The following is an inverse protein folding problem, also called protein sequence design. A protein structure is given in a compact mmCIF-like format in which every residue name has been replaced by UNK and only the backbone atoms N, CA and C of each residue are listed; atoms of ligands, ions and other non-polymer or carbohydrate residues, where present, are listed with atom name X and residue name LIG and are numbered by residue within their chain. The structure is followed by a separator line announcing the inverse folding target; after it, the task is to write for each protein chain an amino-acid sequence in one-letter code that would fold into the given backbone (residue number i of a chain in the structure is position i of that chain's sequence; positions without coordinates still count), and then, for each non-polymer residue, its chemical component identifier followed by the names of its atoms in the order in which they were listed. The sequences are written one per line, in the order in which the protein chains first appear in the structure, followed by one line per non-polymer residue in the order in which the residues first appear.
data_IF_550640361209
#
_entry.id   IF_550640361209
#
_cell.length_a   1.000
_cell.length_b   1.000
_cell.length_c   1.000
_cell.angle_alpha   90.00
_cell.angle_beta   90.00
_cell.angle_gamma   90.00
#
_symmetry.space_group_name_H-M   'P 1'
#
loop_
_entity.id
_entity.type
_entity.pdbx_description
1 polymer ?
#
# COMPACT_ATOMS: atom_id res chain seq x y z
N UNK A 1 -45.97 -29.93 -66.98
CA UNK A 1 -47.16 -29.91 -67.11
C UNK A 1 -48.14 -29.50 -66.05
N UNK A 2 -48.41 -28.60 -65.92
CA UNK A 2 -49.45 -27.54 -65.51
C UNK A 2 -49.54 -27.42 -64.12
N UNK A 3 -49.26 -26.15 -63.15
CA UNK A 3 -50.41 -25.30 -62.56
C UNK A 3 -50.53 -25.96 -61.65
N UNK A 4 -50.50 -25.26 -60.27
CA UNK A 4 -51.06 -23.65 -59.79
C UNK A 4 -50.43 -23.10 -58.85
N UNK A 5 -50.48 -21.63 -58.67
CA UNK A 5 -50.23 -21.32 -57.31
C UNK A 5 -51.68 -20.85 -56.50
N UNK A 6 -52.11 -20.54 -55.30
CA UNK A 6 -51.85 -19.46 -54.42
C UNK A 6 -51.54 -19.60 -53.02
N UNK A 7 -51.28 -17.89 -52.48
CA UNK A 7 -50.92 -17.78 -51.59
C UNK A 7 -52.01 -17.32 -50.97
N UNK A 8 -52.43 -17.76 -49.52
CA UNK A 8 -53.73 -16.43 -48.53
C UNK A 8 -53.48 -17.44 -47.11
N UNK A 9 -53.53 -16.62 -46.35
CA UNK A 9 -52.81 -15.57 -45.45
C UNK A 9 -53.19 -16.49 -43.77
N UNK A 10 -52.16 -15.92 -42.78
CA UNK A 10 -53.03 -15.87 -41.51
C UNK A 10 -53.38 -16.58 -40.49
N UNK A 11 -52.76 -17.40 -39.54
CA UNK A 11 -53.26 -18.13 -38.83
C UNK A 11 -52.55 -17.88 -37.21
N UNK A 12 -52.41 -16.92 -36.58
CA UNK A 12 -51.87 -16.41 -35.45
C UNK A 12 -52.03 -17.10 -34.52
N UNK A 13 -50.58 -17.99 -33.85
CA UNK A 13 -50.66 -18.49 -32.31
C UNK A 13 -49.47 -18.41 -31.68
N UNK A 14 -50.14 -17.89 -30.44
CA UNK A 14 -49.78 -17.68 -28.82
C UNK A 14 -48.19 -17.22 -28.71
N UNK A 15 -47.73 -16.40 -27.89
CA UNK A 15 -46.89 -16.04 -27.37
C UNK A 15 -46.14 -17.10 -26.24
N UNK A 16 -44.80 -17.77 -26.45
CA UNK A 16 -43.73 -18.36 -25.72
C UNK A 16 -42.79 -17.35 -25.30
N UNK A 17 -43.06 -17.82 -23.54
CA UNK A 17 -42.38 -17.44 -22.57
C UNK A 17 -41.05 -17.10 -22.61
N UNK A 18 -41.03 -15.65 -23.23
CA UNK A 18 -39.28 -14.87 -23.09
C UNK A 18 -38.54 -15.75 -21.06
N UNK A 19 -37.80 -16.71 -21.34
CA UNK A 19 -37.07 -17.17 -19.86
C UNK A 19 -35.55 -16.51 -20.14
N UNK A 20 -35.58 -14.98 -19.38
CA UNK A 20 -34.30 -14.59 -19.30
C UNK A 20 -33.44 -15.19 -18.72
N UNK A 21 -32.19 -15.56 -19.30
CA UNK A 21 -30.73 -16.55 -19.27
C UNK A 21 -30.12 -14.86 -18.62
N UNK A 22 -29.77 -14.54 -17.85
CA UNK A 22 -28.55 -13.93 -16.71
C UNK A 22 -27.49 -14.88 -16.72
N UNK A 23 -27.07 -14.99 -18.06
CA UNK A 23 -25.69 -15.55 -17.94
C UNK A 23 -24.75 -14.27 -18.23
N UNK A 24 -23.99 -13.86 -16.77
CA UNK A 24 -23.19 -13.07 -16.08
C UNK A 24 -21.93 -13.60 -17.37
N UNK A 25 -21.31 -12.87 -18.13
CA UNK A 25 -19.80 -12.82 -18.80
C UNK A 25 -18.82 -13.46 -17.80
N UNK A 26 -18.48 -14.39 -17.58
CA UNK A 26 -16.94 -14.91 -17.33
C UNK A 26 -15.67 -13.56 -17.97
N UNK A 27 -15.58 -12.97 -17.04
CA UNK A 27 -14.39 -12.12 -17.73
C UNK A 27 -13.16 -12.97 -18.06
N UNK A 28 -13.12 -12.60 -20.07
CA UNK A 28 -12.07 -12.90 -20.26
C UNK A 28 -10.87 -12.72 -19.62
N UNK A 29 -10.05 -13.82 -19.21
CA UNK A 29 -8.85 -13.17 -18.61
C UNK A 29 -7.85 -12.55 -19.52
N UNK A 30 -7.31 -11.15 -19.42
CA UNK A 30 -6.81 -10.01 -20.00
C UNK A 30 -4.98 -10.71 -20.23
N UNK A 31 -4.81 -11.06 -21.77
CA UNK A 31 -4.08 -11.84 -22.64
C UNK A 31 -3.03 -10.55 -22.59
N UNK A 32 -1.72 -11.05 -22.99
CA UNK A 32 -0.70 -10.42 -23.23
C UNK A 32 -0.40 -9.34 -24.38
N UNK A 33 -1.56 -9.23 -25.76
CA UNK A 33 -1.90 -8.51 -26.98
C UNK A 33 -3.11 -7.71 -26.25
N UNK A 34 -3.65 -7.51 -25.15
CA UNK A 34 -4.62 -6.63 -24.95
C UNK A 34 -4.02 -5.56 -24.49
N UNK A 35 -4.69 -4.17 -24.56
CA UNK A 35 -4.09 -2.85 -24.91
C UNK A 35 -4.21 -2.64 -23.13
N UNK A 36 -4.97 -3.04 -22.33
CA UNK A 36 -5.51 -3.44 -20.96
C UNK A 36 -4.25 -4.23 -20.17
N UNK A 37 -3.26 -5.12 -20.86
CA UNK A 37 -2.10 -5.57 -20.27
C UNK A 37 -1.22 -4.98 -19.72
N UNK A 38 -0.69 -5.35 -18.84
CA UNK A 38 0.73 -4.73 -17.89
C UNK A 38 1.82 -5.50 -17.51
N UNK A 39 2.72 -5.76 -18.89
CA UNK A 39 3.49 -6.44 -18.76
C UNK A 39 4.86 -6.17 -18.01
N UNK A 40 4.69 -7.52 -17.42
CA UNK A 40 5.92 -8.03 -15.95
C UNK A 40 7.46 -8.27 -17.39
N UNK A 41 8.19 -8.16 -16.73
CA UNK A 41 9.60 -8.40 -17.04
C UNK A 41 10.29 -9.99 -15.93
N UNK A 42 10.60 -11.01 -16.38
CA UNK A 42 11.49 -11.94 -16.05
C UNK A 42 12.61 -11.25 -14.98
N UNK A 43 13.11 -10.66 -16.09
CA UNK A 43 14.53 -9.69 -15.50
C UNK A 43 14.69 -9.13 -14.76
N UNK A 44 13.33 -8.41 -14.23
CA UNK A 44 12.91 -7.51 -12.73
C UNK A 44 13.60 -8.47 -11.67
N UNK A 45 13.12 -9.90 -11.67
CA UNK A 45 13.15 -10.49 -10.58
C UNK A 45 14.60 -11.49 -10.37
N UNK A 46 15.20 -11.73 -11.83
CA UNK A 46 16.28 -12.66 -11.59
C UNK A 46 17.44 -11.81 -11.66
N UNK A 47 17.62 -10.22 -11.99
CA UNK A 47 18.46 -9.30 -12.11
C UNK A 47 17.98 -8.04 -11.33
N UNK A 48 17.66 -7.94 -9.92
CA UNK A 48 16.81 -6.58 -8.65
C UNK A 48 18.14 -5.64 -9.01
N UNK A 49 19.38 -5.63 -9.23
CA UNK A 49 19.96 -4.89 -8.72
C UNK A 49 20.10 -3.07 -9.36
N UNK A 50 19.28 -3.17 -10.54
CA UNK A 50 19.03 -1.51 -11.23
C UNK A 50 18.00 -0.94 -11.64
N UNK A 51 17.61 -0.99 -11.00
CA UNK A 51 15.96 -0.47 -10.86
C UNK A 51 16.40 1.25 -11.68
N UNK A 52 15.32 1.60 -12.63
CA UNK A 52 15.49 2.81 -13.46
C UNK A 52 15.05 3.73 -12.80
N UNK A 53 15.92 4.61 -12.96
CA UNK A 53 16.11 6.62 -12.41
C UNK A 53 14.78 7.08 -13.02
N UNK A 54 14.49 6.86 -13.79
CA UNK A 54 12.81 7.09 -14.00
C UNK A 54 11.43 6.33 -14.99
N UNK A 55 10.97 7.34 -14.85
CA UNK A 55 9.69 6.18 -15.43
C UNK A 55 9.90 5.88 -16.91
N UNK A 56 10.10 4.13 -17.25
CA UNK A 56 10.89 3.90 -18.47
C UNK A 56 9.58 4.01 -19.33
N UNK A 57 10.28 4.72 -20.21
CA UNK A 57 9.95 5.19 -21.64
C UNK A 57 8.55 6.67 -21.33
N UNK A 58 9.09 7.45 -20.65
CA UNK A 58 8.81 9.12 -20.07
C UNK A 58 7.23 8.86 -19.84
N UNK A 59 6.88 8.04 -19.02
CA UNK A 59 5.75 7.81 -18.22
C UNK A 59 4.05 7.57 -19.46
N UNK A 60 4.51 7.56 -20.48
CA UNK A 60 3.37 7.95 -21.59
C UNK A 60 1.92 7.22 -20.92
N UNK A 61 1.98 6.30 -20.46
CA UNK A 61 0.97 4.91 -19.67
C UNK A 61 1.20 4.86 -18.68
N UNK A 62 -0.01 4.45 -17.73
CA UNK A 62 -0.15 4.04 -16.05
C UNK A 62 0.72 2.75 -15.84
N UNK A 63 0.83 1.75 -17.09
CA UNK A 63 1.33 0.33 -16.77
C UNK A 63 3.06 0.84 -16.55
N UNK A 64 3.72 2.14 -17.27
CA UNK A 64 5.32 1.99 -17.10
C UNK A 64 5.13 2.99 -15.18
N UNK A 65 4.56 3.64 -14.77
CA UNK A 65 4.35 3.31 -13.33
C UNK A 65 4.11 2.29 -12.48
N UNK A 66 3.58 1.56 -12.80
CA UNK A 66 3.54 0.23 -12.34
C UNK A 66 4.63 -0.63 -12.28
N UNK A 67 5.36 -0.37 -13.75
CA UNK A 67 6.50 -1.07 -13.76
C UNK A 67 7.95 -0.69 -12.93
N UNK A 68 7.09 0.75 -12.68
CA UNK A 68 8.62 1.43 -11.91
C UNK A 68 8.67 1.32 -10.53
N UNK A 69 7.34 1.20 -9.24
CA UNK A 69 6.92 0.78 -8.54
C UNK A 69 7.46 -0.59 -8.23
N UNK A 70 7.18 -1.78 -9.15
CA UNK A 70 7.74 -2.89 -9.12
C UNK A 70 9.16 -2.82 -9.07
N UNK A 71 9.56 -2.35 -10.07
CA UNK A 71 11.07 -2.70 -9.93
C UNK A 71 11.80 -2.07 -8.73
N UNK A 72 11.71 -0.96 -8.47
CA UNK A 72 12.21 -0.34 -7.36
C UNK A 72 11.90 -1.21 -6.03
N UNK A 73 10.44 -1.89 -5.71
CA UNK A 73 9.97 -2.85 -4.52
C UNK A 73 10.72 -3.77 -4.78
N UNK A 74 11.31 -4.46 -5.87
CA UNK A 74 11.90 -5.58 -5.86
C UNK A 74 13.46 -5.34 -5.65
N UNK A 75 13.88 -4.17 -6.01
CA UNK A 75 15.46 -4.08 -5.73
C UNK A 75 15.50 -3.91 -4.47
N UNK A 76 14.63 -3.10 -3.65
CA UNK A 76 14.53 -2.89 -2.34
C UNK A 76 13.97 -4.01 -1.30
N UNK A 77 13.85 -5.22 -2.03
CA UNK A 77 13.44 -6.68 -1.11
C UNK A 77 14.63 -7.10 -1.29
N UNK A 78 15.72 -7.09 -2.39
CA UNK A 78 16.66 -8.07 -2.61
C UNK A 78 17.51 -7.74 -1.50
N UNK A 79 18.18 -8.98 -1.37
CA UNK A 79 19.24 -9.33 -0.20
C UNK A 79 20.60 -9.55 -0.69
N UNK A 80 21.43 -8.69 -1.88
CA UNK A 80 22.19 -9.49 -2.52
C UNK A 80 23.34 -9.46 -1.55
N UNK A 81 24.01 -9.10 0.01
CA UNK A 81 24.42 -9.01 0.77
C UNK A 81 23.66 -9.62 2.60
N UNK A 82 23.30 -10.52 1.92
CA UNK A 82 22.21 -11.22 3.22
C UNK A 82 21.49 -10.10 3.55
N UNK A 83 21.22 -8.74 3.79
CA UNK A 83 20.52 -7.95 3.99
C UNK A 83 19.67 -7.47 3.38
N UNK A 84 18.66 -7.25 3.43
CA UNK A 84 17.36 -6.57 2.32
C UNK A 84 18.19 -5.10 2.00
N UNK A 85 18.03 -4.80 0.68
CA UNK A 85 18.45 -3.10 0.38
C UNK A 85 17.44 -1.98 1.48
N UNK A 86 16.49 -1.79 1.57
CA UNK A 86 15.96 -1.14 2.52
C UNK A 86 16.49 -1.30 4.22
N UNK A 87 16.56 -2.38 4.34
CA UNK A 87 17.04 -2.22 5.81
C UNK A 87 18.84 -1.60 5.87
N UNK A 88 19.91 -1.83 5.06
CA UNK A 88 20.94 -1.09 4.73
C UNK A 88 21.17 0.20 5.29
N UNK A 89 21.24 0.75 7.02
CA UNK A 89 21.06 1.80 7.49
C UNK A 89 22.52 3.19 6.49
N UNK A 90 22.92 2.37 5.89
CA UNK A 90 24.45 3.25 4.86
C UNK A 90 23.35 4.18 3.93
N UNK A 91 22.25 3.54 3.32
CA UNK A 91 21.57 4.05 2.47
C UNK A 91 20.14 4.53 2.55
N UNK A 92 19.42 3.64 3.76
CA UNK A 92 18.30 3.77 4.26
C UNK A 92 17.90 4.09 5.72
N UNK A 93 18.70 4.65 6.30
CA UNK A 93 18.25 5.50 7.82
C UNK A 93 16.83 5.11 8.12
N UNK A 94 16.99 4.71 9.31
CA UNK A 94 15.85 4.90 10.31
C UNK A 94 15.26 6.53 10.51
N UNK A 95 14.14 6.54 10.40
CA UNK A 95 13.88 7.87 11.14
C UNK A 95 13.18 7.79 12.40
N UNK A 96 14.06 8.32 13.41
CA UNK A 96 14.34 8.15 14.89
C UNK A 96 13.51 8.70 15.56
N UNK A 97 12.57 10.22 14.67
CA UNK A 97 11.78 10.83 15.34
C UNK A 97 12.39 11.96 15.03
N UNK A 98 11.67 13.23 15.55
CA UNK A 98 11.25 14.82 15.31
C UNK A 98 12.57 15.56 16.10
N UNK A 99 12.91 15.09 17.43
CA UNK A 99 13.64 15.50 18.58
C UNK A 99 15.34 14.97 18.06
N UNK A 100 15.18 14.25 17.25
CA UNK A 100 16.73 13.19 17.50
C UNK A 100 17.14 13.15 15.60
N UNK A 101 18.49 13.39 15.66
CA UNK A 101 19.52 13.59 14.54
C UNK A 101 19.49 11.84 13.80
N UNK A 102 18.66 11.73 12.90
CA UNK A 102 18.22 10.46 12.01
C UNK A 102 19.67 9.93 11.28
N UNK A 103 20.22 11.58 10.95
CA UNK A 103 21.37 11.73 9.93
C UNK A 103 22.55 11.39 10.49
N UNK A 104 23.16 11.69 12.09
CA UNK A 104 23.93 11.29 12.21
C UNK A 104 23.84 9.67 12.09
N UNK A 105 25.30 9.32 12.72
CA UNK A 105 25.65 8.38 12.77
C UNK A 105 25.01 7.27 13.86
N UNK A 106 24.32 6.12 13.33
CA UNK A 106 23.77 5.66 14.41
C UNK A 106 23.85 4.13 14.00
N UNK A 107 23.59 2.82 14.67
CA UNK A 107 23.69 1.92 14.46
C UNK A 107 22.14 0.68 14.93
N UNK A 108 21.30 2.31 14.52
CA UNK A 108 19.62 1.43 14.65
C UNK A 108 19.48 0.76 13.18
N UNK A 109 19.16 -0.60 13.95
CA UNK A 109 18.55 -1.74 12.48
C UNK A 109 17.55 -1.81 12.23
N UNK A 110 16.54 -1.42 13.36
CA UNK A 110 14.97 -1.39 13.39
C UNK A 110 14.70 -0.46 14.04
N UNK A 111 13.32 0.50 14.39
CA UNK A 111 12.82 1.10 14.95
C UNK A 111 11.28 0.89 14.83
N UNK A 112 10.72 0.05 15.51
CA UNK A 112 8.99 0.05 15.42
C UNK A 112 8.15 0.52 16.65
N UNK A 113 7.62 1.28 15.87
CA UNK A 113 6.54 2.11 17.19
C UNK A 113 5.35 1.64 17.18
N UNK A 114 4.39 1.79 17.80
CA UNK A 114 2.96 1.98 18.01
C UNK A 114 2.74 3.30 17.81
N UNK A 115 1.24 4.07 17.29
CA UNK A 115 1.25 4.95 16.33
C UNK A 115 0.86 5.97 17.78
N UNK A 116 0.24 6.03 18.92
CA UNK A 116 -0.43 6.53 19.79
C UNK A 116 0.24 6.64 20.99
N UNK A 117 1.45 5.85 21.57
CA UNK A 117 2.18 5.83 22.86
C UNK A 117 3.35 5.92 22.80
N UNK A 118 3.74 7.35 23.54
CA UNK A 118 4.73 7.58 24.44
C UNK A 118 5.11 6.76 24.94
N UNK A 119 6.24 5.68 24.82
CA UNK A 119 6.93 4.58 25.97
C UNK A 119 6.62 4.99 27.01
N UNK A 120 7.10 4.52 28.22
CA UNK A 120 6.71 4.47 29.24
C UNK A 120 7.73 4.55 30.35
N UNK A 121 8.88 3.61 29.86
CA UNK A 121 10.67 3.36 30.21
C UNK A 121 11.69 3.68 29.64
N UNK A 122 11.35 5.19 29.12
CA UNK A 122 12.74 5.82 28.99
C UNK A 122 12.83 7.18 30.02
N UNK A 123 14.32 7.74 30.03
CA UNK A 123 14.53 8.69 30.90
C UNK A 123 14.74 9.43 30.25
N UNK A 124 14.95 10.59 30.72
CA UNK A 124 15.19 12.12 30.15
C UNK A 124 16.34 12.32 28.88
N UNK A 125 16.95 11.60 28.43
CA UNK A 125 17.98 11.78 27.67
C UNK A 125 17.33 10.62 26.45
N UNK A 126 16.37 9.68 26.50
CA UNK A 126 15.40 9.10 25.80
C UNK A 126 14.41 9.28 24.88
N UNK A 127 14.74 9.58 23.54
CA UNK A 127 13.28 9.94 23.02
C UNK A 127 12.25 10.14 23.33
N UNK A 128 11.63 11.40 22.99
CA UNK A 128 10.46 12.06 23.33
C UNK A 128 9.81 11.35 21.67
N UNK A 129 8.97 10.83 21.52
CA UNK A 129 8.01 10.73 20.47
C UNK A 129 7.90 12.08 19.58
N UNK A 130 7.90 12.13 18.27
CA UNK A 130 7.45 13.19 17.85
C UNK A 130 5.80 13.35 18.64
N UNK A 131 5.56 14.91 18.78
CA UNK A 131 4.52 15.14 18.47
C UNK A 131 4.62 15.51 16.51
N UNK A 132 3.49 14.64 15.85
CA UNK A 132 3.65 15.00 14.25
C UNK A 132 3.99 14.07 13.64
N UNK A 133 3.95 12.73 13.68
CA UNK A 133 3.78 11.75 12.88
C UNK A 133 2.82 10.89 12.83
N UNK A 134 1.84 11.98 13.00
CA UNK A 134 -0.04 11.05 12.51
C UNK A 134 0.14 10.60 11.14
N UNK A 135 0.57 9.13 10.99
CA UNK A 135 0.74 8.65 10.26
C UNK A 135 -0.38 7.69 9.30
N UNK A 136 -1.66 7.47 9.44
CA UNK A 136 -2.63 7.65 9.74
C UNK A 136 -3.74 8.94 9.59
N UNK A 137 -4.70 8.79 9.53
CA UNK A 137 -5.79 10.24 10.41
C UNK A 137 -6.14 9.50 11.63
N UNK A 138 -5.84 10.23 12.85
CA UNK A 138 -6.67 10.38 14.26
C UNK A 138 -6.18 9.00 14.90
N UNK A 139 -4.67 8.83 14.89
CA UNK A 139 -3.86 8.20 15.63
C UNK A 139 -4.90 6.24 15.74
N UNK A 140 -5.72 6.34 14.92
CA UNK A 140 -6.22 5.10 15.12
C UNK A 140 -4.99 3.21 15.30
N UNK A 141 -5.51 2.91 15.97
CA UNK A 141 -4.80 1.30 16.00
C UNK A 141 -5.46 0.47 16.15
N UNK A 142 -4.84 -0.45 15.11
CA UNK A 142 -4.74 -2.08 14.96
C UNK A 142 -4.30 -2.79 15.31
N UNK A 143 -5.07 -3.66 15.63
CA UNK A 143 -4.81 -5.20 16.00
C UNK A 143 -5.02 -6.65 14.72
N UNK A 144 -4.85 -7.19 14.61
CA UNK A 144 -4.93 -8.51 13.69
C UNK A 144 -5.88 -9.59 14.56
N UNK A 145 -6.12 -10.27 13.92
CA UNK A 145 -6.82 -11.63 14.37
C UNK A 145 -6.28 -12.71 15.39
N UNK A 146 -5.10 -12.71 15.93
CA UNK A 146 -4.46 -13.24 16.95
C UNK A 146 -4.59 -12.01 18.14
N UNK A 147 -4.52 -10.20 17.65
CA UNK A 147 -4.91 -9.61 18.70
C UNK A 147 -3.30 -8.74 18.80
N UNK A 148 -2.30 -8.69 17.61
CA UNK A 148 -1.33 -8.26 18.16
C UNK A 148 -1.40 -7.00 17.07
N UNK A 149 -1.04 -5.94 17.85
CA UNK A 149 -0.31 -4.71 17.40
C UNK A 149 0.04 -4.59 16.41
N UNK A 150 -0.57 -3.55 15.14
CA UNK A 150 0.44 -3.23 14.07
C UNK A 150 1.54 -2.39 14.51
N UNK A 151 2.33 -2.41 13.99
CA UNK A 151 3.78 -1.16 14.33
C UNK A 151 4.06 -0.67 13.36
N UNK A 152 5.37 0.42 12.92
CA UNK A 152 5.56 1.24 11.79
C UNK A 152 7.16 1.52 11.89
N UNK A 153 7.47 1.58 11.02
CA UNK A 153 8.52 2.04 10.67
C UNK A 153 8.93 2.97 9.60
N UNK A 154 9.55 4.28 9.48
CA UNK A 154 9.72 5.25 8.87
C UNK A 154 11.48 4.50 8.01
N UNK A 155 11.87 5.03 6.82
CA UNK A 155 13.15 5.10 6.63
C UNK A 155 13.18 6.22 5.18
N UNK A 156 14.50 6.96 4.85
CA UNK A 156 14.35 7.54 3.46
C UNK A 156 16.16 7.57 3.02
N UNK A 157 16.24 8.08 2.01
CA UNK A 157 17.39 7.79 1.30
C UNK A 157 18.19 8.61 1.79
N UNK A 158 19.78 8.43 2.53
CA UNK A 158 20.61 8.90 2.78
C UNK A 158 20.53 10.32 2.43
N UNK A 159 20.94 10.19 1.23
CA UNK A 159 21.38 11.50 0.21
C UNK A 159 20.44 12.64 0.98
N UNK A 160 19.46 12.31 1.27
CA UNK A 160 18.14 13.64 2.01
C UNK A 160 18.92 14.28 3.20
N UNK A 161 20.09 13.90 3.71
CA UNK A 161 20.98 14.29 4.83
C UNK A 161 21.42 15.74 4.37
N UNK A 162 22.26 15.61 3.07
CA UNK A 162 22.69 16.02 2.73
C UNK A 162 22.42 17.88 1.99
N UNK A 163 20.95 17.92 2.07
CA UNK A 163 19.67 19.03 1.58
C UNK A 163 19.61 19.94 3.29
N UNK A 164 19.42 20.81 2.91
CA UNK A 164 19.16 22.23 3.68
C UNK A 164 18.12 22.13 4.14
N UNK A 165 17.97 21.95 5.84
CA UNK A 165 16.32 21.80 5.96
C UNK A 165 15.64 22.84 5.84
N UNK A 166 16.36 24.29 5.31
CA UNK A 166 15.33 24.98 4.63
C UNK A 166 14.60 24.63 2.99
N UNK A 167 15.24 23.50 2.58
CA UNK A 167 14.93 23.68 0.99
C UNK A 167 13.51 23.51 0.68
N UNK A 168 13.09 24.34 0.05
CA UNK A 168 12.13 24.19 -0.58
C UNK A 168 11.60 23.41 -1.73
N UNK A 169 13.11 22.28 -1.81
CA UNK A 169 13.17 21.49 -2.81
C UNK A 169 13.42 20.10 -2.90
N UNK A 170 13.18 18.93 -2.81
CA UNK A 170 13.80 17.87 -2.93
C UNK A 170 14.99 17.16 -4.21
N UNK A 171 15.86 16.64 -4.37
CA UNK A 171 16.54 16.42 -5.25
C UNK A 171 16.11 14.83 -5.70
N UNK A 172 15.79 14.76 -6.72
CA UNK A 172 15.56 13.67 -7.75
C UNK A 172 16.03 12.20 -7.42
N UNK A 173 15.38 11.26 -7.24
CA UNK A 173 16.09 10.20 -6.74
C UNK A 173 15.29 9.78 -5.35
N UNK A 174 15.11 10.98 -4.63
CA UNK A 174 14.67 11.29 -2.95
C UNK A 174 13.79 10.32 -3.07
N UNK A 175 14.06 9.01 -1.54
CA UNK A 175 12.73 7.97 -1.51
C UNK A 175 12.81 8.21 -0.18
N UNK A 176 11.68 7.96 0.21
CA UNK A 176 11.03 7.89 1.41
C UNK A 176 10.10 6.54 1.61
N UNK A 177 10.13 5.72 2.56
CA UNK A 177 9.71 4.57 2.97
C UNK A 177 9.17 4.46 4.19
N UNK A 178 7.95 3.83 4.38
CA UNK A 178 6.84 3.71 5.55
C UNK A 178 6.56 2.51 5.08
N UNK A 179 6.67 1.68 6.29
CA UNK A 179 6.56 0.18 6.54
C UNK A 179 5.47 -0.45 7.55
N UNK A 180 4.63 -1.05 7.70
CA UNK A 180 4.06 -1.89 8.98
C UNK A 180 4.18 -3.20 9.30
N UNK A 181 4.03 -3.88 10.60
CA UNK A 181 4.38 -4.61 10.72
C UNK A 181 3.64 -5.16 11.43
N UNK A 182 3.33 -6.69 11.36
CA UNK A 182 2.76 -7.50 13.03
C UNK A 182 3.60 -8.56 13.67
N UNK A 183 3.40 -8.58 14.93
CA UNK A 183 3.83 -9.99 15.41
C UNK A 183 3.90 -11.34 14.42
N UNK A 184 5.10 -12.42 14.31
CA UNK A 184 4.65 -13.22 14.03
C UNK A 184 5.23 -14.21 14.72
N UNK A 185 5.36 -15.92 14.22
CA UNK A 185 5.64 -17.15 14.80
C UNK A 185 6.82 -16.76 13.94
N UNK A 186 7.79 -18.04 14.27
CA UNK A 186 9.02 -18.64 13.46
C UNK A 186 8.42 -19.92 12.71
N UNK A 187 7.60 -20.25 11.98
CA UNK A 187 6.79 -20.81 11.40
C UNK A 187 5.64 -20.00 10.36
N UNK A 188 5.89 -19.03 10.80
CA UNK A 188 5.22 -17.75 9.60
C UNK A 188 6.19 -16.67 8.79
N UNK A 189 7.01 -17.55 9.16
CA UNK A 189 8.74 -16.33 8.67
C UNK A 189 8.90 -16.54 7.42
N UNK A 190 8.38 -17.80 6.34
CA UNK A 190 8.60 -18.16 4.99
C UNK A 190 7.73 -17.54 4.36
N UNK A 191 6.47 -16.97 4.82
CA UNK A 191 5.54 -16.15 4.37
C UNK A 191 5.66 -14.24 4.46
N UNK A 192 6.73 -14.66 5.30
CA UNK A 192 6.79 -12.41 5.24
C UNK A 192 8.11 -12.60 5.09
N UNK A 193 8.48 -11.10 4.55
CA UNK A 193 9.42 -10.09 4.76
C UNK A 193 9.73 -9.84 5.66
N UNK A 194 10.46 -10.40 7.06
CA UNK A 194 10.33 -10.14 7.92
C UNK A 194 11.79 -9.51 8.79
N UNK A 195 11.73 -9.09 10.19
CA UNK A 195 12.54 -8.79 11.11
C UNK A 195 12.39 -8.57 12.46
N UNK A 196 13.50 -8.51 13.19
CA UNK A 196 13.55 -8.28 14.79
C UNK A 196 13.84 -7.16 14.98
N UNK A 197 12.62 -6.20 16.72
CA UNK A 197 12.97 -5.61 16.73
C UNK A 197 12.60 -5.60 18.27
N UNK A 198 13.55 -4.98 19.06
CA UNK A 198 13.32 -4.81 20.72
C UNK A 198 11.90 -3.50 20.89
N UNK A 199 10.85 -4.18 20.96
CA UNK A 199 9.60 -3.74 20.91
C UNK A 199 9.02 -3.43 22.19
N UNK A 200 9.44 -4.39 23.45
CA UNK A 200 9.23 -4.36 24.75
C UNK A 200 9.40 -3.23 25.74
N UNK A 201 10.92 -2.56 25.02
CA UNK A 201 11.88 -1.88 25.52
C UNK A 201 12.88 -2.45 26.83
N UNK A 202 12.84 -3.71 26.57
CA UNK A 202 13.59 -4.05 27.69
C UNK A 202 15.09 -3.96 27.83
N UNK A 203 15.19 -3.37 26.53
CA UNK A 203 16.73 -3.08 25.87
C UNK A 203 17.76 -4.36 25.76
N UNK A 204 16.93 -6.20 25.07
CA UNK A 204 17.40 -6.73 24.92
C UNK A 204 16.49 -7.56 23.59
N UNK A 205 16.75 -7.73 22.66
CA UNK A 205 15.81 -8.32 21.54
C UNK A 205 15.70 -9.75 22.38
N UNK A 206 14.25 -10.10 22.23
CA UNK A 206 13.88 -11.12 22.82
C UNK A 206 13.76 -12.40 21.21
N UNK A 207 13.68 -13.75 21.87
CA UNK A 207 13.55 -14.10 20.41
C UNK A 207 11.94 -14.88 19.53
N UNK A 208 10.84 -14.45 20.01
CA UNK A 208 9.79 -14.15 19.66
C UNK A 208 9.32 -12.61 19.22
N UNK A 209 10.10 -11.53 19.55
CA UNK A 209 10.51 -10.40 18.70
C UNK A 209 10.90 -10.22 17.24
N UNK A 210 9.43 -11.26 16.39
CA UNK A 210 9.75 -11.42 15.11
C UNK A 210 8.37 -10.75 14.21
N UNK A 211 8.78 -9.69 13.65
CA UNK A 211 7.48 -8.86 12.87
C UNK A 211 7.75 -9.02 11.12
N UNK A 212 7.17 -10.03 11.04
CA UNK A 212 6.30 -9.93 9.37
C UNK A 212 5.70 -8.24 8.94
N UNK A 213 6.14 -7.76 7.48
CA UNK A 213 5.81 -6.58 7.10
C UNK A 213 4.36 -6.89 6.35
N UNK A 214 3.75 -6.25 7.10
CA UNK A 214 1.76 -6.22 6.45
C UNK A 214 1.89 -5.04 5.22
N UNK A 215 2.68 -3.76 5.27
CA UNK A 215 2.40 -2.93 4.16
C UNK A 215 3.79 -2.08 4.02
N UNK A 216 3.91 -1.66 2.98
CA UNK A 216 5.00 -0.73 2.71
C UNK A 216 4.63 -0.36 1.38
N UNK A 217 5.04 1.29 2.07
CA UNK A 217 4.80 2.80 0.87
C UNK A 217 6.19 2.79 0.62
N UNK A 218 6.32 3.03 -0.50
CA UNK A 218 7.07 3.57 -1.35
C UNK A 218 7.26 5.09 -2.15
N UNK A 219 7.69 5.61 -1.69
CA UNK A 219 7.53 7.28 -2.23
C UNK A 219 8.64 7.81 -2.80
N UNK A 220 8.71 7.98 -4.05
CA UNK A 220 9.98 7.94 -4.54
C UNK A 220 10.20 9.08 -5.71
N UNK A 221 10.77 10.14 -5.78
CA UNK A 221 10.80 11.26 -6.54
C UNK A 221 11.93 10.81 -7.89
N UNK A 222 11.48 11.31 -9.08
CA UNK A 222 12.41 11.14 -10.46
C UNK A 222 12.59 12.93 -11.09
N UNK A 223 13.35 12.42 -11.86
CA UNK A 223 13.96 14.01 -12.84
C UNK A 223 12.48 14.68 -12.98
N UNK A 224 11.33 14.12 -13.74
CA UNK A 224 10.63 14.15 -14.30
C UNK A 224 9.15 14.32 -13.24
N UNK A 225 9.23 13.35 -12.18
CA UNK A 225 8.70 13.43 -11.58
C UNK A 225 8.66 14.00 -9.75
N UNK A 226 9.10 15.23 -9.98
CA UNK A 226 9.33 15.90 -8.40
C UNK A 226 8.31 15.95 -7.42
N UNK A 227 7.29 15.47 -7.94
CA UNK A 227 5.67 15.39 -6.93
C UNK A 227 6.02 13.64 -5.94
N UNK A 228 6.80 13.24 -6.44
CA UNK A 228 6.81 11.71 -6.05
C UNK A 228 5.88 10.73 -6.39
N UNK A 229 6.00 9.63 -7.14
CA UNK A 229 5.60 8.44 -7.33
C UNK A 229 5.22 7.72 -5.90
N UNK A 230 4.05 7.45 -5.52
CA UNK A 230 3.59 7.41 -4.61
C UNK A 230 2.89 5.60 -4.75
N UNK A 231 3.58 4.69 -4.48
CA UNK A 231 3.44 3.33 -4.68
C UNK A 231 2.89 2.48 -3.46
N UNK A 232 2.17 1.82 -3.07
CA UNK A 232 1.81 0.79 -1.72
C UNK A 232 1.51 -0.73 -2.23
N UNK A 233 2.33 -1.44 -0.91
CA UNK A 233 2.50 -2.66 -1.26
C UNK A 233 1.95 -3.21 -0.09
N UNK A 234 1.52 -4.26 0.02
CA UNK A 234 0.70 -4.75 1.31
C UNK A 234 0.58 -6.73 0.87
N UNK A 235 0.89 -7.29 1.81
CA UNK A 235 0.63 -8.82 2.06
C UNK A 235 -0.85 -9.26 1.71
N UNK A 236 -0.69 -10.16 0.82
CA UNK A 236 -2.09 -10.41 0.29
C UNK A 236 -3.12 -11.11 0.75
N UNK A 237 -2.80 -11.94 2.70
CA UNK A 237 -3.97 -11.83 2.93
C UNK A 237 -4.18 -10.98 4.04
N UNK A 238 -3.82 -9.81 3.86
CA UNK A 238 -4.32 -8.80 4.90
C UNK A 238 -5.47 -8.36 5.16
N UNK A 239 -6.57 -8.22 4.34
CA UNK A 239 -7.75 -7.78 4.28
C UNK A 239 -8.30 -8.30 2.94
N UNK A 240 -9.96 -8.77 2.95
CA UNK A 240 -10.76 -8.69 1.54
C UNK A 240 -11.27 -7.31 1.12
N UNK A 241 -11.64 -7.83 -0.19
CA UNK A 241 -12.04 -5.77 -0.51
C UNK A 241 -13.69 -6.14 -0.12
N UNK A 242 -14.27 -4.55 0.11
CA UNK A 242 -15.17 -4.81 1.18
C UNK A 242 -16.25 -4.92 -0.03
N UNK A 243 -16.04 -4.74 -1.34
CA UNK A 243 -16.99 -4.14 -2.44
C UNK A 243 -17.23 -5.80 -3.03
N UNK A 244 -16.95 -6.44 -3.01
CA UNK A 244 -17.18 -8.12 -3.11
C UNK A 244 -17.29 -9.38 -2.28
N UNK A 245 -17.90 -9.99 -2.75
CA UNK A 245 -18.12 -11.77 -1.84
C UNK A 245 -16.60 -11.96 -2.07
N UNK A 246 -15.58 -11.98 -1.04
CA UNK A 246 -14.21 -12.66 -1.13
C UNK A 246 -14.26 -14.01 -1.58
N UNK A 247 -13.57 -14.78 -2.22
CA UNK A 247 -13.08 -16.16 -2.42
C UNK A 247 -12.57 -17.05 -1.42
N UNK A 248 -12.10 -16.72 -0.34
CA UNK A 248 -12.23 -17.02 0.87
C UNK A 248 -12.67 -15.88 2.03
N UNK A 249 -13.32 -16.50 3.06
CA UNK A 249 -13.90 -15.89 4.48
C UNK A 249 -12.63 -15.98 5.57
N UNK A 250 -11.79 -17.14 5.64
CA UNK A 250 -10.31 -17.10 5.79
C UNK A 250 -9.17 -17.07 5.82
N UNK A 251 -8.04 -17.03 6.81
CA UNK A 251 -7.00 -16.76 6.25
C UNK A 251 -6.75 -15.10 6.37
N UNK A 252 -7.46 -14.31 6.59
CA UNK A 252 -7.22 -12.87 6.75
C UNK A 252 -6.58 -12.19 8.02
N UNK A 253 -5.49 -11.44 8.13
CA UNK A 253 -4.67 -11.18 9.05
C UNK A 253 -5.79 -9.84 10.00
N UNK A 254 -6.50 -9.32 8.95
CA UNK A 254 -7.74 -8.32 9.75
C UNK A 254 -8.40 -8.47 9.69
N UNK A 255 -9.15 -9.48 9.44
CA UNK A 255 -10.93 -9.72 9.08
C UNK A 255 -10.94 -11.05 9.92
N UNK A 256 -11.96 -11.29 10.66
CA UNK A 256 -12.75 -12.27 11.06
C UNK A 256 -13.38 -13.18 10.00
N UNK A 257 -13.39 -14.70 10.27
CA UNK A 257 -14.03 -15.19 9.29
C UNK A 257 -15.29 -14.87 9.09
N UNK A 258 -16.28 -15.08 10.20
CA UNK A 258 -17.33 -14.24 10.63
C UNK A 258 -17.88 -12.85 9.95
N UNK A 259 -16.83 -11.99 9.82
CA UNK A 259 -16.87 -10.54 9.44
C UNK A 259 -16.50 -10.77 7.34
N UNK A 260 -15.43 -11.16 7.43
CA UNK A 260 -15.27 -11.32 6.16
C UNK A 260 -16.40 -12.35 5.07
N UNK A 261 -17.29 -13.30 5.63
CA UNK A 261 -18.13 -13.92 5.48
C UNK A 261 -19.44 -12.78 4.90
N UNK A 262 -19.78 -11.85 5.58
CA UNK A 262 -20.64 -10.81 5.34
C UNK A 262 -20.51 -9.82 4.23
N UNK A 263 -18.99 -10.15 3.77
CA UNK A 263 -19.47 -8.79 2.50
C UNK A 263 -19.48 -8.98 1.25
N UNK A 264 -20.12 -8.58 0.43
CA UNK A 264 -20.01 -6.89 0.84
C UNK A 264 -21.03 -6.11 1.50
N UNK A 265 -21.99 -6.86 2.26
CA UNK A 265 -22.84 -6.56 2.98
C UNK A 265 -22.71 -6.43 4.78
N UNK A 266 -22.28 -6.08 5.40
CA UNK A 266 -21.44 -6.19 6.59
C UNK A 266 -22.54 -6.56 8.02
N UNK A 267 -22.57 -7.22 8.23
CA UNK A 267 -23.98 -7.15 9.42
C UNK A 267 -23.25 -6.73 10.92
N UNK A 268 -24.26 -6.36 11.45
CA UNK A 268 -24.48 -5.94 12.99
C UNK A 268 -22.85 -6.29 13.62
N UNK A 269 -22.38 -5.40 14.20
CA UNK A 269 -21.24 -5.97 14.68
C UNK A 269 -19.78 -6.21 14.04
N UNK A 270 -19.87 -6.00 12.85
CA UNK A 270 -18.52 -5.75 11.56
C UNK A 270 -18.22 -4.77 11.41
N UNK A 271 -17.73 -3.77 12.17
CA UNK A 271 -17.58 -2.47 11.83
C UNK A 271 -16.42 -2.35 11.02
N UNK A 272 -16.19 -2.91 10.37
CA UNK A 272 -15.00 -2.20 9.11
C UNK A 272 -14.51 -0.89 9.22
N UNK A 273 -13.05 -1.13 8.72
CA UNK A 273 -11.92 0.31 9.37
C UNK A 273 -12.36 0.91 10.12
N UNK A 274 -13.11 0.73 11.19
CA UNK A 274 -13.09 1.30 12.54
C UNK A 274 -11.97 0.87 13.21
N UNK A 275 -11.28 1.68 14.01
CA UNK A 275 -9.90 1.74 14.83
C UNK A 275 -10.17 1.40 16.26
N UNK A 276 -9.43 0.74 16.91
CA UNK A 276 -9.23 0.93 18.33
C UNK A 276 -8.78 2.78 18.84
N UNK A 277 -10.05 3.01 19.56
CA UNK A 277 -10.24 4.17 20.62
C UNK A 277 -9.04 3.75 21.59
N UNK A 278 -7.75 4.65 22.16
CA UNK A 278 -6.69 3.99 22.93
C UNK A 278 -6.71 5.50 23.77
N UNK A 279 -7.31 5.28 24.93
CA UNK A 279 -6.76 6.58 25.96
C UNK A 279 -5.33 6.22 26.66
N UNK A 280 -4.32 7.02 26.68
CA UNK A 280 -3.49 6.72 27.17
C UNK A 280 -2.16 5.80 26.74
N UNK A 281 -1.70 4.85 27.57
CA UNK A 281 -0.49 4.01 26.84
C UNK A 281 -1.06 2.87 26.13
N UNK A 282 -0.97 2.46 24.90
CA UNK A 282 -1.57 1.42 23.81
C UNK A 282 -0.80 0.07 24.09
N UNK A 283 -1.51 -1.18 24.92
CA UNK A 283 -1.14 -2.41 24.48
C UNK A 283 -0.36 -3.15 23.05
N UNK A 284 0.30 -3.68 23.43
CA UNK A 284 0.92 -4.92 22.54
C UNK A 284 0.10 -5.18 22.08
N UNK A 285 -0.99 -5.87 22.83
CA UNK A 285 -2.10 -6.67 22.35
C UNK A 285 -3.35 -6.31 22.95
N UNK A 286 -4.16 -6.28 21.56
CA UNK A 286 -5.55 -6.10 22.05
C UNK A 286 -6.77 -6.59 21.37
N UNK A 287 -8.23 -5.87 21.29
CA UNK A 287 -9.27 -6.93 20.71
C UNK A 287 -9.28 -6.64 19.06
N UNK A 288 -9.35 -7.36 18.77
CA UNK A 288 -9.03 -7.65 17.05
C UNK A 288 -9.74 -6.46 16.47
N UNK A 289 -9.23 -5.42 15.14
CA UNK A 289 -9.88 -5.00 14.11
C UNK A 289 -10.30 -5.56 13.18
N UNK A 290 -11.42 -5.15 12.59
CA UNK A 290 -11.72 -5.60 11.71
C UNK A 290 -11.75 -4.36 10.21
N UNK A 291 -11.17 -5.42 9.16
CA UNK A 291 -10.26 -4.15 8.32
C UNK A 291 -10.45 -5.24 7.11
N UNK A 292 -11.09 -4.13 5.79
CA UNK A 292 -11.53 -3.87 4.58
C UNK A 292 -10.87 -3.46 3.51
N UNK A 293 -10.27 -3.74 2.24
CA UNK A 293 -10.04 -2.64 1.27
C UNK A 293 -11.17 -2.40 0.74
N UNK A 294 -11.73 -0.88 0.99
CA UNK A 294 -12.94 -0.12 0.04
C UNK A 294 -12.77 -0.27 -1.59
N UNK A 295 -11.55 0.35 -1.76
CA UNK A 295 -10.91 0.77 -3.08
C UNK A 295 -10.24 -0.36 -3.45
N UNK A 296 -10.28 -1.34 -3.89
CA UNK A 296 -9.39 -2.25 -4.48
C UNK A 296 -8.82 -1.63 -6.00
N UNK A 297 -7.55 -2.01 -5.62
CA UNK A 297 -6.29 -1.31 -6.97
C UNK A 297 -6.42 0.21 -6.65
N UNK A 298 -6.70 1.06 -5.43
CA UNK A 298 -7.56 2.14 -5.40
C UNK A 298 -7.84 3.29 -6.24
N UNK A 299 -8.91 2.39 -6.85
CA UNK A 299 -9.89 2.80 -7.97
C UNK A 299 -11.59 2.68 -7.64
N UNK A 300 -12.19 4.58 -7.71
CA UNK A 300 -13.80 3.93 -7.99
C UNK A 300 -13.99 3.76 -9.40
N UNK A 301 -15.15 3.30 -9.41
CA UNK A 301 -15.98 3.36 -10.97
C UNK A 301 -16.07 4.96 -11.19
N UNK A 302 -15.46 5.31 -12.55
CA UNK A 302 -15.50 6.99 -13.13
C UNK A 302 -14.48 7.49 -12.76
N UNK A 303 -13.32 6.86 -11.94
CA UNK A 303 -12.24 7.42 -11.97
C UNK A 303 -11.56 7.30 -13.36
N UNK A 304 -10.47 8.49 -13.19
CA UNK A 304 -9.92 8.37 -14.71
C UNK A 304 -9.22 7.11 -15.02
N UNK A 305 -9.36 6.65 -16.09
CA UNK A 305 -9.00 5.60 -16.47
C UNK A 305 -9.21 3.82 -15.91
N UNK A 306 -10.58 4.05 -15.10
CA UNK A 306 -10.42 3.12 -13.75
C UNK A 306 -10.43 2.24 -14.22
N UNK A 307 -11.46 1.63 -15.46
CA UNK A 307 -10.71 0.30 -15.79
C UNK A 307 -9.19 -0.23 -16.73
N UNK A 308 -8.91 0.74 -16.67
CA UNK A 308 -6.82 0.33 -17.11
C UNK A 308 -6.32 0.26 -16.05
N UNK A 309 -6.37 1.28 -14.65
CA UNK A 309 -5.63 1.56 -13.90
C UNK A 309 -6.36 -0.12 -13.13
N UNK A 310 -7.40 -0.54 -12.99
CA UNK A 310 -8.17 -1.83 -12.33
C UNK A 310 -6.52 -3.02 -12.73
N UNK A 311 -7.15 -3.00 -14.35
CA UNK A 311 -6.40 -4.16 -15.39
C UNK A 311 -5.30 -4.37 -15.31
N UNK A 312 -4.28 -3.33 -15.44
CA UNK A 312 -2.93 -2.75 -15.00
C UNK A 312 -2.24 -3.74 -14.00
N UNK A 313 -2.38 -3.51 -12.68
CA UNK A 313 -2.44 -3.32 -11.61
C UNK A 313 -2.68 -5.22 -11.95
N UNK A 314 -3.71 -5.57 -11.84
CA UNK A 314 -4.00 -7.19 -11.61
C UNK A 314 -3.33 -7.91 -12.43
N UNK A 315 -2.84 -7.49 -13.61
CA UNK A 315 -2.51 -8.46 -14.40
C UNK A 315 -1.02 -8.88 -14.53
N UNK A 316 0.02 -7.13 -13.65
CA UNK A 316 1.14 -7.14 -13.40
C UNK A 316 1.26 -7.78 -11.98
N UNK A 317 0.60 -7.69 -10.91
CA UNK A 317 0.33 -8.44 -10.00
C UNK A 317 0.41 -10.21 -10.34
N UNK A 318 -0.57 -10.51 -11.55
CA UNK A 318 -0.46 -12.26 -11.08
C UNK A 318 0.58 -12.42 -11.79
N UNK A 319 1.56 -12.29 -13.27
CA UNK A 319 2.25 -12.00 -13.45
C UNK A 319 3.56 -12.74 -12.62
N UNK A 320 4.26 -10.91 -11.43
CA UNK A 320 4.98 -10.96 -10.78
C UNK A 320 5.19 -12.01 -9.32
N UNK A 321 3.71 -12.43 -8.71
CA UNK A 321 2.97 -13.22 -8.01
C UNK A 321 4.00 -14.79 -8.37
N UNK A 322 3.28 -15.05 -9.84
CA UNK A 322 4.00 -15.98 -10.44
C UNK A 322 5.65 -16.63 -10.51
N UNK A 323 5.90 -15.29 -11.28
CA UNK A 323 7.40 -15.57 -11.35
C UNK A 323 8.27 -15.41 -10.00
N UNK A 324 7.81 -14.85 -8.41
CA UNK A 324 8.34 -15.61 -7.38
C UNK A 324 8.00 -16.48 -7.12
N UNK A 325 6.85 -17.40 -7.03
CA UNK A 325 6.36 -18.65 -6.90
C UNK A 325 7.64 -19.47 -7.28
N UNK A 326 7.86 -19.22 -8.60
CA UNK A 326 8.92 -20.19 -9.23
C UNK A 326 10.23 -20.30 -8.98
N UNK A 327 10.30 -18.96 -8.20
CA UNK A 327 11.86 -19.15 -7.60
C UNK A 327 11.70 -20.47 -6.71
N UNK A 328 12.94 -20.69 -6.43
CA UNK A 328 13.85 -21.81 -5.36
C UNK A 328 13.32 -21.79 -4.00
N UNK A 329 13.27 -22.31 -3.36
CA UNK A 329 13.06 -21.84 -1.55
C UNK A 329 14.62 -20.79 -1.26
N UNK A 330 15.81 -21.19 -1.48
CA UNK A 330 16.62 -20.30 -1.60
C UNK A 330 16.35 -19.19 -2.07
N UNK A 331 15.52 -18.57 -2.47
CA UNK A 331 15.51 -17.12 -2.86
C UNK A 331 14.98 -16.57 -1.95
N UNK A 332 15.60 -15.14 -1.62
CA UNK A 332 15.02 -14.31 -0.51
C UNK A 332 13.70 -13.55 -1.19
N UNK A 333 13.24 -13.39 -2.43
CA UNK A 333 12.43 -13.16 -3.28
C UNK A 333 11.26 -13.89 -3.54
N UNK A 334 11.46 -15.33 -3.09
CA UNK A 334 10.10 -16.35 -3.47
C UNK A 334 9.09 -15.81 -2.59
N UNK A 335 8.86 -15.28 -1.46
CA UNK A 335 8.26 -14.74 -0.56
C UNK A 335 7.62 -13.10 -1.12
N UNK A 336 8.05 -12.83 -1.71
CA UNK A 336 7.49 -11.95 -3.13
C UNK A 336 6.12 -12.06 -3.41
N UNK A 337 5.72 -13.36 -3.77
CA UNK A 337 4.25 -14.08 -3.81
C UNK A 337 3.58 -13.94 -2.98
N UNK A 338 3.68 -13.52 -2.12
CA UNK A 338 2.44 -13.28 -0.69
C UNK A 338 2.26 -11.79 -0.58
N UNK A 339 3.04 -10.48 -1.64
CA UNK A 339 2.97 -9.16 -1.60
C UNK A 339 1.94 -8.95 -2.84
N UNK A 340 1.56 -8.11 -3.08
CA UNK A 340 1.01 -7.37 -3.86
C UNK A 340 1.02 -6.32 -4.42
N UNK A 341 0.89 -5.45 -5.08
CA UNK A 341 0.50 -3.41 -5.28
C UNK A 341 -0.91 -3.42 -5.02
N UNK A 342 -1.04 -2.77 -4.47
CA UNK A 342 -2.61 -1.93 -4.05
C UNK A 342 -2.79 -1.05 -5.37
N UNK A 343 -1.33 0.06 -5.02
CA UNK A 343 -1.99 0.88 -6.10
C UNK A 343 -0.40 1.77 -6.02
N UNK A 344 -0.78 2.77 -7.27
CA UNK A 344 0.29 3.82 -7.49
C UNK A 344 -0.26 5.12 -7.66
N UNK A 345 0.37 6.26 -7.21
CA UNK A 345 -0.54 7.76 -7.53
C UNK A 345 0.79 8.62 -8.20
N UNK A 346 0.67 9.55 -9.04
CA UNK A 346 1.20 10.18 -9.46
C UNK A 346 -0.01 11.56 -9.93
N UNK A 347 0.89 12.89 -10.47
CA UNK A 347 -0.30 13.57 -11.48
C UNK A 347 0.46 13.61 -13.38
N UNK A 348 -0.37 14.11 -13.77
CA UNK A 348 -0.06 14.53 -15.40
C UNK A 348 0.82 15.63 -15.70
N UNK A 349 1.05 16.97 -14.71
CA UNK A 349 1.51 17.93 -15.17
C UNK A 349 1.98 18.43 -13.70
N UNK A 350 2.99 17.75 -13.60
CA UNK A 350 4.22 18.20 -12.27
C UNK A 350 4.35 19.86 -12.49
N UNK A 351 4.48 20.61 -13.47
CA UNK A 351 3.96 21.92 -13.13
C UNK A 351 2.97 22.36 -12.11
N UNK A 352 1.60 21.62 -12.61
CA UNK A 352 0.80 22.13 -11.47
C UNK A 352 0.58 20.97 -10.41
N UNK A 353 -0.47 21.81 -9.75
CA UNK A 353 -0.90 21.20 -7.98
C UNK A 353 -1.27 19.66 -8.36
N UNK A 354 -1.17 19.01 -7.07
CA UNK A 354 -1.80 17.66 -7.15
C UNK A 354 -3.32 17.86 -6.95
N UNK A 355 -3.93 18.62 -7.50
CA UNK A 355 -5.64 18.73 -7.77
C UNK A 355 -6.05 17.47 -8.40
N UNK A 356 -7.39 17.21 -7.82
CA UNK A 356 -7.77 15.92 -8.38
C UNK A 356 -8.37 15.40 -9.29
N UNK A 357 -8.02 16.75 -10.43
CA UNK A 357 -8.57 16.15 -12.24
C UNK A 357 -6.83 16.15 -12.65
N UNK A 358 -5.76 16.34 -12.09
CA UNK A 358 -4.56 16.48 -12.20
C UNK A 358 -3.82 15.08 -11.69
N UNK A 359 -4.49 14.42 -10.85
CA UNK A 359 -4.00 13.02 -10.44
C UNK A 359 -4.60 11.92 -11.28
N UNK A 360 -3.36 11.07 -11.47
CA UNK A 360 -3.55 9.72 -12.56
C UNK A 360 -3.18 8.56 -11.56
N UNK A 361 -3.61 7.43 -11.88
CA UNK A 361 -3.34 6.02 -10.89
C UNK A 361 -4.40 5.58 -10.48
N UNK A 362 -4.26 5.28 -9.23
CA UNK A 362 -4.96 4.86 -7.99
C UNK A 362 -5.55 5.92 -7.48
N UNK A 363 -6.38 6.66 -7.69
CA UNK A 363 -7.09 8.12 -7.19
C UNK A 363 -7.68 8.09 -5.90
N UNK A 364 -7.87 6.39 -5.43
CA UNK A 364 -8.42 5.75 -4.32
C UNK A 364 -7.48 5.79 -3.51
N UNK A 365 -6.01 5.78 -3.75
CA UNK A 365 -5.29 4.95 -2.81
C UNK A 365 -5.48 5.10 -1.40
N UNK A 366 -5.95 4.36 -0.34
CA UNK A 366 -5.61 4.41 1.16
C UNK A 366 -5.46 2.79 1.41
N UNK A 367 -4.69 2.56 1.65
CA UNK A 367 -4.25 1.33 2.28
C UNK A 367 -4.96 0.58 3.54
N UNK A 368 -4.51 -0.51 3.75
CA UNK A 368 -5.28 -1.21 5.02
C UNK A 368 -4.74 -1.27 6.19
N UNK A 369 -3.32 -0.76 6.26
CA UNK A 369 -2.91 -0.69 7.67
C UNK A 369 -1.77 0.39 7.98
N UNK A 370 -2.08 1.70 7.28
CA UNK A 370 -1.25 2.80 7.22
C UNK A 370 -2.33 3.63 7.08
N UNK A 371 -3.31 3.18 6.13
CA UNK A 371 -4.82 4.31 5.75
C UNK A 371 -6.33 4.12 5.96
N UNK A 372 -6.05 3.33 7.20
CA UNK A 372 -7.02 2.72 7.71
C UNK A 372 -8.56 3.41 7.82
N UNK A 373 -8.49 4.43 8.17
CA UNK A 373 -9.64 5.36 8.51
C UNK A 373 -9.79 6.57 7.39
N UNK A 374 -8.65 6.72 6.68
CA UNK A 374 -8.68 7.56 4.99
C UNK A 374 -9.71 6.62 4.02
N UNK A 375 -9.96 5.29 4.52
CA UNK A 375 -10.15 4.55 2.68
C UNK A 375 -11.80 5.43 2.81
N UNK A 376 -12.28 6.08 3.31
CA UNK A 376 -13.43 6.77 2.98
C UNK A 376 -13.51 8.68 3.97
N UNK A 377 -12.33 8.77 3.32
CA UNK A 377 -12.05 10.13 3.39
C UNK A 377 -11.62 10.50 4.91
N UNK A 378 -11.55 11.97 5.45
CA UNK A 378 -11.12 11.82 6.87
C UNK A 378 -11.66 12.01 7.96
N UNK A 379 -12.81 11.21 7.55
CA UNK A 379 -14.09 10.98 9.13
C UNK A 379 -14.13 9.73 9.21
N UNK A 380 -12.96 9.02 9.69
CA UNK A 380 -13.00 7.28 10.21
C UNK A 380 -14.77 7.06 9.84
N UNK A 381 -15.12 6.73 8.26
CA UNK A 381 -16.00 6.12 8.42
C UNK A 381 -16.07 4.63 8.18
N UNK A 382 -16.97 4.19 9.06
CA UNK A 382 -16.59 2.29 8.62
C UNK A 382 -17.31 2.18 7.50
N UNK A 383 -17.30 1.09 6.73
CA UNK A 383 -17.38 0.53 5.50
C UNK A 383 -19.04 -0.34 6.05
N UNK A 384 -20.31 0.29 5.71
CA UNK A 384 -20.99 -0.32 5.26
C UNK A 384 -22.23 -0.99 4.53
N UNK A 385 -21.13 -0.71 3.21
CA UNK A 385 -22.20 -1.28 2.01
C UNK A 385 -22.02 -0.50 1.22
N UNK A 386 -22.05 -0.93 -0.52
CA UNK A 386 -21.78 0.38 -1.34
C UNK A 386 -22.74 1.60 -1.96
N UNK A 387 -23.97 1.36 -0.90
CA UNK A 387 -25.04 2.85 -1.15
C UNK A 387 -24.62 3.90 -0.39
N UNK A 388 -23.41 3.69 0.49
CA UNK A 388 -22.67 4.99 0.97
C UNK A 388 -21.43 4.86 1.27
N UNK A 389 -20.74 4.83 -0.25
CA UNK A 389 -19.15 4.90 -0.37
C UNK A 389 -19.05 6.49 -0.82
N UNK A 390 -18.07 6.60 0.30
CA UNK A 390 -17.32 8.14 0.35
C UNK A 390 -15.52 8.01 -0.63
N UNK A 391 -15.30 9.29 -1.44
CA UNK A 391 -13.97 8.90 -1.98
C UNK A 391 -12.88 8.86 -0.89
N UNK A 392 -11.48 8.45 -1.03
CA UNK A 392 -10.93 8.16 -0.46
C UNK A 392 -10.14 9.42 0.25
N UNK A 393 -9.34 9.56 1.53
CA UNK A 393 -8.24 10.81 1.35
C UNK A 393 -6.90 9.83 0.76
N UNK A 394 -6.66 10.24 -0.19
CA UNK A 394 -5.41 9.56 -0.83
C UNK A 394 -3.87 10.35 -0.23
N UNK A 395 -2.97 9.86 -0.64
CA UNK A 395 -1.58 10.50 -0.28
C UNK A 395 -1.56 11.93 -0.22
N UNK A 396 -2.46 12.53 -1.74
CA UNK A 396 -2.05 13.78 -2.44
C UNK A 396 -3.04 14.68 -0.86
N UNK A 397 -4.22 14.36 -0.43
CA UNK A 397 -4.93 14.70 0.03
C UNK A 397 -4.36 15.30 1.58
N UNK A 398 -3.16 14.25 1.90
CA UNK A 398 -2.56 14.47 3.21
C UNK A 398 -1.34 14.96 2.70
N UNK A 399 -0.09 15.01 2.01
CA UNK A 399 0.69 15.39 1.43
C UNK A 399 0.95 16.37 0.56
N UNK A 400 -0.59 16.74 -0.09
CA UNK A 400 -0.64 18.47 -0.84
C UNK A 400 0.64 19.26 -1.24
N UNK A 401 0.76 18.45 -3.10
CA UNK A 401 2.07 19.28 -3.81
C UNK A 401 1.58 20.22 -4.70
N UNK A 402 2.47 21.61 -4.72
CA UNK A 402 1.98 22.69 -5.39
C UNK A 402 3.01 23.15 -6.08
N UNK A 403 3.69 21.89 -7.14
CA UNK A 403 4.59 22.51 -7.99
C UNK A 403 6.06 22.15 -8.03
N UNK A 404 6.70 22.20 -8.63
CA UNK A 404 8.31 22.10 -8.28
C UNK A 404 9.62 22.83 -7.78
N UNK A 405 8.96 23.76 -7.47
CA UNK A 405 9.81 24.83 -6.74
C UNK A 405 9.06 24.55 -5.03
N UNK A 406 8.19 23.67 -4.65
CA UNK A 406 8.06 23.51 -3.59
C UNK A 406 7.83 22.20 -3.04
N UNK A 407 8.60 21.35 -3.87
CA UNK A 407 8.25 19.74 -3.63
C UNK A 407 8.72 19.27 -2.51
N UNK A 408 9.42 20.03 -1.57
CA UNK A 408 9.83 19.15 -0.33
C UNK A 408 8.64 19.32 0.74
N UNK A 409 7.79 19.85 0.46
CA UNK A 409 6.50 20.04 1.54
C UNK A 409 5.97 18.51 1.44
N UNK A 410 5.95 17.98 0.45
CA UNK A 410 5.74 16.51 0.06
C UNK A 410 6.21 15.66 1.46
N UNK A 411 6.69 15.95 2.10
CA UNK A 411 7.83 15.09 3.22
C UNK A 411 7.59 15.88 4.63
N UNK A 412 6.42 14.89 5.24
CA UNK A 412 6.52 15.85 6.47
C UNK A 412 7.31 14.89 7.21
N UNK A 413 8.63 14.76 7.03
CA UNK A 413 10.07 14.24 7.58
C UNK A 413 11.11 14.65 7.64
N UNK A 414 11.04 15.45 6.28
CA UNK A 414 12.56 15.97 5.50
C UNK A 414 12.68 16.81 6.46
N UNK A 415 12.15 17.68 7.16
CA UNK A 415 12.52 18.96 7.95
C UNK A 415 12.70 18.05 9.50
N UNK A 416 12.23 17.18 9.72
CA UNK A 416 12.63 16.91 10.62
C UNK A 416 13.73 15.38 11.11
N UNK A 417 14.49 15.48 9.84
CA UNK A 417 15.61 14.40 9.92
C UNK A 417 16.65 14.81 10.59
N UNK A 418 17.08 15.99 10.66
CA UNK A 418 18.20 16.81 11.55
C UNK A 418 17.95 16.89 13.07
N UNK A 419 16.58 16.47 13.62
CA UNK A 419 16.45 16.72 15.27
C UNK A 419 16.38 18.31 15.14
N UNK A 420 16.13 18.48 16.78
CA UNK A 420 16.17 19.59 17.03
C UNK A 420 16.89 20.92 16.93
N UNK A 421 17.81 20.68 16.72
CA UNK A 421 19.67 21.36 16.97
C UNK A 421 20.05 21.94 15.89
N UNK A 422 19.36 21.76 14.44
CA UNK A 422 20.24 22.42 12.91
C UNK A 422 19.33 23.33 12.36
N UNK A 423 18.42 24.23 13.17
CA UNK A 423 17.53 24.95 12.66
C UNK A 423 17.18 26.31 13.68
N UNK A 424 18.13 26.95 13.89
CA UNK A 424 18.18 28.44 14.21
C UNK A 424 19.20 29.49 13.14
#
# INVERSE_FOLDING_TARGET
MNLTQPLILATSIALGLSGCNNATPVADEIQSGDPLFCKASQQWVTNPSNPPAEIPGDGENLCQFYQFSWQWFINLMAAPQSTRNFLDSGQYPVFLGTEQNSCATNTVASKLFIRTQKDSHTSSSDFTLPSGTNQALNDAVIYDQQGNVVLYEARFNKDMCNVASTSTTLPAGTTEIKSSWRKISEQEKSDYVWIQSDTNANGKLESDEIYGMVGFHLVKSTALHPEFIWATFEHRSNAPDCQTKPQTSQGWSFASSQCASSLPNPKAGCDFNKTADISGSTPLTGMPTEICQVYAQGTREGDNQATKNRANITTINKQLQSSFAALPNSSELQVLSQYKLVGALWVSDTSQSSSLENQRGSIQLANTTMETNAQQGFGELSYSGKSSLQPAANCFACHGYSGPQNNAQVSHIFTHIHGSGEGK
#
